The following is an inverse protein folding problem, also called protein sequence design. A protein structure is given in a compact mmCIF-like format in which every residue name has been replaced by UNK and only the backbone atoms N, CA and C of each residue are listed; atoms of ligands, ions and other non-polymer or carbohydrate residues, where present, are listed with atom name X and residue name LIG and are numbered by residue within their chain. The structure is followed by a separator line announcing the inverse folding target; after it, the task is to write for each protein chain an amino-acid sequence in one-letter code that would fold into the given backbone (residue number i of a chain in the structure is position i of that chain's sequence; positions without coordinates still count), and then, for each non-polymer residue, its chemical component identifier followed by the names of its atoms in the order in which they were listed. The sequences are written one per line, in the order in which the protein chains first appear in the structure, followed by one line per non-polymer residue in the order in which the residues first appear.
data_IF_014071682314
#
_entry.id   IF_014071682314
#
_cell.length_a   1.000
_cell.length_b   1.000
_cell.length_c   1.000
_cell.angle_alpha   90.00
_cell.angle_beta   90.00
_cell.angle_gamma   90.00
#
_symmetry.space_group_name_H-M   'P 1'
#
loop_
_entity.id
_entity.type
_entity.pdbx_description
1 polymer ?
#
# COMPACT_ATOMS: atom_id res chain seq x y z
N UNK A 1 22.29 4.53 -31.56
CA UNK A 1 23.01 4.82 -30.56
C UNK A 1 22.46 4.50 -30.01
N UNK A 2 21.46 6.15 -29.41
CA UNK A 2 20.53 6.68 -28.71
C UNK A 2 19.07 5.83 -28.06
N UNK A 3 18.30 5.49 -28.96
CA UNK A 3 17.78 4.08 -28.87
C UNK A 3 18.61 2.75 -27.95
N UNK A 4 19.08 2.55 -28.14
CA UNK A 4 19.83 1.60 -27.38
C UNK A 4 20.49 1.39 -25.87
N UNK A 5 20.71 3.31 -26.10
CA UNK A 5 20.71 4.27 -24.53
C UNK A 5 19.47 3.98 -23.71
N UNK A 6 18.46 4.48 -24.33
CA UNK A 6 17.25 4.24 -23.74
C UNK A 6 16.71 3.33 -23.57
N UNK A 7 16.49 1.87 -24.19
CA UNK A 7 16.28 0.53 -24.08
C UNK A 7 16.84 0.16 -22.84
N UNK A 8 18.45 0.34 -22.90
CA UNK A 8 18.92 -0.02 -21.42
C UNK A 8 18.89 0.30 -20.66
N UNK A 9 18.68 1.70 -20.12
CA UNK A 9 18.07 2.57 -19.46
C UNK A 9 16.60 2.15 -18.50
N UNK A 10 15.55 2.15 -19.67
CA UNK A 10 14.52 1.13 -19.19
C UNK A 10 14.01 0.37 -18.44
N UNK A 11 15.00 -1.45 -19.04
CA UNK A 11 15.56 -2.07 -18.51
C UNK A 11 15.88 -2.17 -17.52
N UNK A 12 17.10 -1.31 -16.92
CA UNK A 12 17.55 -1.17 -15.80
C UNK A 12 16.33 -0.39 -14.51
N UNK A 13 15.65 0.92 -15.25
CA UNK A 13 14.73 0.99 -13.84
C UNK A 13 13.68 0.38 -13.86
N UNK A 14 13.15 -0.37 -14.88
CA UNK A 14 12.01 -1.58 -15.03
C UNK A 14 12.61 -3.05 -13.52
N UNK A 15 13.59 -3.31 -13.70
CA UNK A 15 14.59 -4.12 -12.84
C UNK A 15 14.50 -3.37 -11.21
N UNK A 16 15.03 -1.96 -10.77
CA UNK A 16 14.37 -1.63 -10.12
C UNK A 16 13.44 -1.66 -9.27
N UNK A 17 11.80 -0.89 -10.29
CA UNK A 17 11.07 -0.94 -9.92
C UNK A 17 10.51 -2.36 -9.20
N UNK A 18 11.04 -3.28 -10.18
CA UNK A 18 10.44 -4.86 -9.48
C UNK A 18 11.11 -5.68 -8.08
N UNK A 19 12.26 -4.95 -7.96
CA UNK A 19 12.82 -5.23 -6.66
C UNK A 19 12.44 -4.50 -5.48
N UNK A 20 12.14 -2.96 -5.67
CA UNK A 20 11.45 -2.34 -4.46
C UNK A 20 9.80 -2.92 -4.61
N UNK A 21 9.35 -3.36 -5.72
CA UNK A 21 7.85 -3.90 -5.28
C UNK A 21 8.18 -5.06 -4.47
N UNK A 22 9.14 -5.85 -4.92
CA UNK A 22 9.11 -7.30 -4.18
C UNK A 22 9.37 -6.93 -2.00
N UNK A 23 10.46 -6.10 -2.49
CA UNK A 23 10.33 -5.87 -1.17
C UNK A 23 9.62 -5.40 -0.18
N UNK A 24 8.50 -4.17 -0.72
CA UNK A 24 7.80 -3.50 -0.25
C UNK A 24 6.98 -4.81 0.36
N UNK A 25 6.18 -5.63 -1.09
CA UNK A 25 5.11 -6.60 -0.84
C UNK A 25 5.62 -7.53 0.58
N UNK A 26 7.00 -7.89 0.30
CA UNK A 26 7.64 -8.68 2.05
C UNK A 26 7.34 -8.22 3.05
N UNK A 27 8.01 -6.36 2.95
CA UNK A 27 7.62 -5.82 4.53
C UNK A 27 6.31 -5.70 4.67
N UNK A 28 4.89 -5.54 3.87
CA UNK A 28 3.41 -5.46 4.08
C UNK A 28 3.60 -7.21 4.79
N UNK A 29 3.90 -8.01 4.66
CA UNK A 29 3.27 -9.21 5.04
C UNK A 29 4.26 -9.33 6.27
N UNK A 30 5.19 -9.38 6.30
CA UNK A 30 5.99 -8.95 7.99
C UNK A 30 4.97 -8.38 9.04
N UNK A 31 4.30 -7.14 8.32
CA UNK A 31 3.59 -6.35 8.97
C UNK A 31 2.46 -6.92 9.24
N UNK A 32 1.63 -7.66 8.60
CA UNK A 32 0.63 -8.52 8.61
C UNK A 32 0.59 -9.34 9.94
N UNK A 33 1.29 -10.41 9.66
CA UNK A 33 1.98 -11.24 10.18
C UNK A 33 1.14 -11.45 11.61
N UNK A 34 2.22 -10.16 12.13
CA UNK A 34 1.78 -10.67 13.82
C UNK A 34 -0.07 -10.28 14.02
N UNK A 35 -0.60 -9.39 13.39
CA UNK A 35 -2.05 -9.38 13.24
C UNK A 35 -2.54 -10.82 13.10
N UNK A 36 -2.00 -11.71 11.88
CA UNK A 36 -2.90 -12.90 11.70
C UNK A 36 -2.18 -13.93 12.68
N UNK A 37 -1.15 -13.40 13.72
CA UNK A 37 -1.03 -14.78 14.75
C UNK A 37 -1.44 -14.18 16.11
N UNK A 38 -1.29 -13.22 16.32
CA UNK A 38 -1.30 -12.60 17.58
C UNK A 38 -2.70 -11.20 17.40
N UNK A 39 -3.32 -11.65 16.59
CA UNK A 39 -4.97 -10.80 16.60
C UNK A 39 -5.80 -10.64 18.32
N UNK A 40 -5.89 -11.49 18.70
CA UNK A 40 -6.14 -11.75 20.02
C UNK A 40 -5.16 -10.74 21.22
N UNK A 41 -4.40 -11.00 21.18
CA UNK A 41 -3.61 -10.33 21.97
C UNK A 41 -3.20 -8.47 21.88
N UNK A 42 -3.17 -8.53 20.31
CA UNK A 42 -3.33 -6.87 19.84
C UNK A 42 -4.40 -6.62 20.25
N UNK A 43 -5.61 -7.29 19.87
CA UNK A 43 -7.07 -6.55 20.31
C UNK A 43 -7.27 -6.01 21.52
N UNK A 44 -7.04 -7.43 22.89
CA UNK A 44 -6.51 -6.93 24.21
C UNK A 44 -5.58 -5.95 24.54
N UNK A 45 -4.66 -5.73 23.70
CA UNK A 45 -3.69 -4.05 23.73
C UNK A 45 -4.39 -3.00 23.18
N UNK A 46 -5.38 -2.97 21.89
CA UNK A 46 -6.41 -1.92 21.67
C UNK A 46 -7.08 -1.45 23.13
N UNK A 47 -7.97 -2.65 23.79
CA UNK A 47 -9.45 -2.53 24.51
C UNK A 47 -8.53 -2.13 26.11
N UNK A 48 -7.22 -2.18 26.37
CA UNK A 48 -6.66 -1.83 27.58
C UNK A 48 -6.87 -0.99 28.06
N UNK A 49 -7.31 0.18 27.36
CA UNK A 49 -7.59 1.67 28.28
C UNK A 49 -8.59 1.58 28.14
N UNK A 50 -9.56 0.70 27.68
CA UNK A 50 -10.98 0.68 27.40
C UNK A 50 -11.89 -0.20 28.81
N UNK A 51 -11.23 -1.08 29.52
CA UNK A 51 -11.44 -1.46 30.74
C UNK A 51 -11.66 -0.28 31.93
N UNK A 52 -12.52 -0.91 32.82
CA UNK A 52 -13.53 -0.61 33.81
C UNK A 52 -12.41 0.25 35.14
N UNK A 53 -11.95 -0.33 35.14
CA UNK A 53 -10.03 -0.35 36.08
C UNK A 53 -9.28 1.03 35.70
N UNK A 54 -9.67 1.38 34.17
CA UNK A 54 -8.58 2.80 33.45
C UNK A 54 -9.96 4.02 33.36
N UNK A 55 -11.37 3.48 33.37
CA UNK A 55 -12.13 4.50 33.14
C UNK A 55 -11.49 5.91 34.03
N UNK A 56 -11.60 6.85 32.80
CA UNK A 56 -10.82 7.65 33.47
C UNK A 56 -12.00 8.96 34.69
N UNK A 57 -11.94 8.53 35.58
CA UNK A 57 -12.13 8.91 36.97
C UNK A 57 -11.97 10.92 37.31
N UNK A 58 -10.57 10.97 36.71
CA UNK A 58 -10.08 12.64 36.31
C UNK A 58 -10.07 12.69 35.52
N UNK A 59 -10.31 14.27 35.29
CA UNK A 59 -10.93 15.14 34.20
C UNK A 59 -9.22 15.25 33.05
N UNK A 60 -8.54 15.64 33.78
CA UNK A 60 -7.18 15.68 33.11
C UNK A 60 -6.57 14.14 32.18
N UNK A 61 -6.95 13.71 33.55
CA UNK A 61 -6.87 11.59 32.45
C UNK A 61 -6.98 11.81 30.78
N UNK A 62 -8.81 12.44 30.83
CA UNK A 62 -9.55 12.14 30.26
C UNK A 62 -9.29 12.82 29.12
N UNK A 63 -8.47 14.16 29.54
CA UNK A 63 -8.31 15.11 28.23
C UNK A 63 -7.06 14.96 27.42
N UNK A 64 -5.77 14.21 28.30
CA UNK A 64 -5.11 13.51 27.34
C UNK A 64 -5.47 12.05 26.70
N UNK A 65 -6.15 11.22 26.98
CA UNK A 65 -6.49 10.23 26.13
C UNK A 65 -7.05 10.65 25.13
N UNK A 66 -7.81 11.83 24.80
CA UNK A 66 -8.65 12.45 24.11
C UNK A 66 -8.09 13.36 23.10
N UNK A 67 -6.42 14.00 23.01
CA UNK A 67 -5.84 14.55 22.88
C UNK A 67 -5.13 13.84 21.99
N UNK A 68 -4.78 12.55 22.65
CA UNK A 68 -3.88 11.01 21.91
C UNK A 68 -4.63 10.68 20.94
N UNK A 69 -6.41 10.30 21.00
CA UNK A 69 -7.07 9.58 20.29
C UNK A 69 -7.07 10.60 18.66
N UNK A 70 -7.56 11.89 19.13
CA UNK A 70 -7.53 12.76 17.66
C UNK A 70 -5.69 12.93 17.17
N UNK A 71 -4.54 13.10 17.97
CA UNK A 71 -3.65 12.81 17.23
C UNK A 71 -3.58 11.55 16.20
N UNK A 72 -4.02 10.54 17.10
CA UNK A 72 -3.85 9.10 16.65
C UNK A 72 -4.58 9.17 15.20
N UNK A 73 -6.38 9.75 15.14
CA UNK A 73 -7.25 9.59 14.14
C UNK A 73 -6.69 10.76 13.01
N UNK A 74 -6.18 12.17 13.30
CA UNK A 74 -5.85 13.35 12.25
C UNK A 74 -3.97 12.18 11.82
N UNK A 75 -3.38 11.69 12.26
CA UNK A 75 -2.34 11.16 11.49
C UNK A 75 -2.89 9.74 10.78
N UNK A 76 -3.45 8.61 11.49
CA UNK A 76 -4.19 7.30 10.85
C UNK A 76 -4.91 7.65 9.21
N UNK A 77 -5.83 8.89 9.72
CA UNK A 77 -6.09 9.53 8.18
C UNK A 77 -5.51 10.27 7.19
N UNK A 78 -4.51 11.25 7.87
CA UNK A 78 -3.42 11.48 6.86
C UNK A 78 -2.90 10.71 6.39
N UNK A 79 -2.22 9.42 6.93
CA UNK A 79 -1.68 8.17 6.04
C UNK A 79 -2.77 7.57 5.57
N UNK A 80 -4.10 7.07 5.43
CA UNK A 80 -5.00 6.56 4.39
C UNK A 80 -5.24 7.75 3.23
N UNK A 81 -5.37 8.49 3.27
CA UNK A 81 -4.98 9.55 2.32
C UNK A 81 -4.19 9.48 1.40
N UNK A 82 -2.97 9.54 2.10
CA UNK A 82 -1.52 9.76 1.69
C UNK A 82 -1.30 8.44 0.64
N UNK A 83 -1.96 7.50 0.93
CA UNK A 83 -2.06 6.14 0.39
C UNK A 83 -2.77 6.05 -0.87
N UNK A 84 -4.10 6.82 -0.48
CA UNK A 84 -5.40 6.59 -1.64
C UNK A 84 -4.25 7.55 -3.06
N UNK A 85 -4.11 8.71 -2.50
CA UNK A 85 -3.21 10.19 -3.27
C UNK A 85 -1.76 8.96 -4.01
N UNK A 86 -1.69 8.72 -3.75
CA UNK A 86 -0.17 8.10 -4.12
C UNK A 86 -0.77 6.99 -5.44
N UNK A 87 -1.62 6.27 -4.55
CA UNK A 87 -1.80 4.46 -5.65
C UNK A 87 -2.74 5.78 -7.05
N UNK A 88 -3.65 6.80 -6.68
CA UNK A 88 -4.09 7.56 -8.08
C UNK A 88 -2.94 8.07 -8.68
N UNK A 89 -2.08 8.80 -8.18
CA UNK A 89 -0.85 9.79 -8.73
C UNK A 89 0.16 8.29 -9.61
N UNK A 90 0.33 7.37 -9.42
CA UNK A 90 0.78 6.11 -9.71
C UNK A 90 0.20 5.86 -11.26
N UNK A 91 -0.97 5.21 -11.07
CA UNK A 91 -2.18 5.25 -12.09
C UNK A 91 -2.10 6.20 -13.12
N UNK A 92 -2.07 7.30 -12.96
CA UNK A 92 -2.78 8.51 -14.28
C UNK A 92 -1.49 8.20 -15.31
N UNK A 93 -0.43 7.38 -15.37
CA UNK A 93 0.33 7.46 -16.79
C UNK A 93 -0.53 6.37 -17.54
N UNK A 94 -0.88 5.61 -17.10
CA UNK A 94 -1.66 4.51 -17.62
C UNK A 94 -3.08 4.83 -18.08
N UNK A 95 -3.55 5.37 -17.44
CA UNK A 95 -4.97 5.70 -18.00
C UNK A 95 -4.54 7.39 -18.77
N UNK A 96 -3.56 7.39 -18.77
CA UNK A 96 -3.33 8.80 -20.17
C UNK A 96 -2.64 8.45 -20.97
N UNK A 97 -1.87 7.05 -21.12
CA UNK A 97 -1.51 6.36 -22.36
C UNK A 97 -1.85 6.11 -23.13
N UNK A 98 -2.27 6.62 -24.98
CA UNK A 98 -2.92 5.83 -25.45
C UNK A 98 -2.56 4.62 -25.56
N UNK A 99 -1.37 3.81 -25.44
CA UNK A 99 -0.91 2.62 -25.90
C UNK A 99 -1.18 2.26 -24.34
N UNK A 100 -1.75 0.76 -24.74
CA UNK A 100 -1.87 0.00 -23.62
C UNK A 100 -0.54 -0.47 -23.11
N UNK A 101 -0.29 -0.02 -21.93
CA UNK A 101 1.19 -0.39 -21.08
C UNK A 101 1.25 -1.07 -19.90
N UNK A 102 1.60 -1.88 -19.28
CA UNK A 102 1.43 -1.96 -17.84
C UNK A 102 2.35 -1.05 -16.91
N UNK A 103 1.96 -0.57 -16.07
CA UNK A 103 2.81 0.34 -15.04
C UNK A 103 4.31 -0.59 -14.81
N UNK A 104 4.02 -2.01 -14.54
CA UNK A 104 4.97 -2.81 -14.48
C UNK A 104 5.26 -3.69 -15.05
N UNK A 105 6.27 -4.74 -15.84
CA UNK A 105 6.10 -6.13 -16.28
C UNK A 105 6.39 -6.71 -15.11
N UNK A 106 5.46 -7.32 -14.73
CA UNK A 106 5.58 -8.59 -14.09
C UNK A 106 5.82 -9.88 -14.49
N UNK A 107 6.67 -10.83 -14.08
CA UNK A 107 6.51 -11.79 -15.19
C UNK A 107 5.12 -12.95 -14.64
N UNK A 108 5.03 -13.20 -16.17
CA UNK A 108 3.25 -13.76 -16.24
C UNK A 108 3.59 -14.70 -17.27
N UNK A 109 2.51 -16.13 -16.70
CA UNK A 109 2.92 -17.09 -18.46
C UNK A 109 1.94 -16.84 -18.85
N UNK A 110 1.24 -15.57 -19.29
CA UNK A 110 0.29 -15.05 -20.55
C UNK A 110 0.65 -13.99 -20.74
N UNK A 111 0.28 -13.47 -22.09
CA UNK A 111 0.35 -12.11 -22.98
C UNK A 111 -0.98 -11.44 -22.13
N UNK A 112 -0.29 -10.21 -21.56
CA UNK A 112 -0.98 -9.30 -20.70
C UNK A 112 -2.15 -8.06 -21.93
N UNK A 113 -1.56 -7.90 -23.12
CA UNK A 113 -2.07 -7.27 -24.20
C UNK A 113 -2.55 -7.91 -25.43
N UNK A 114 -2.63 -9.25 -24.83
CA UNK A 114 -3.85 -10.17 -25.97
C UNK A 114 -4.91 -10.33 -26.05
N UNK A 115 -5.78 -9.56 -25.25
CA UNK A 115 -7.01 -9.05 -25.40
C UNK A 115 -7.58 -8.17 -24.19
N UNK A 116 -8.37 -6.82 -24.75
CA UNK A 116 -8.67 -5.80 -23.90
C UNK A 116 -8.77 -6.33 -22.57
N UNK A 117 -9.75 -7.15 -22.19
CA UNK A 117 -9.97 -7.61 -21.04
C UNK A 117 -9.32 -8.59 -20.15
N UNK A 118 -7.89 -8.99 -20.90
CA UNK A 118 -7.00 -9.72 -19.90
C UNK A 118 -6.02 -8.47 -19.79
N UNK A 119 -5.86 -7.65 -20.56
CA UNK A 119 -5.45 -6.70 -19.93
C UNK A 119 -5.96 -5.81 -18.97
N UNK A 120 -7.28 -5.17 -18.82
CA UNK A 120 -7.96 -4.68 -17.77
C UNK A 120 -7.69 -5.46 -16.24
N UNK A 121 -7.73 -7.23 -16.48
CA UNK A 121 -7.86 -7.80 -15.14
C UNK A 121 -6.22 -7.83 -14.82
N UNK A 122 -5.51 -7.91 -15.65
CA UNK A 122 -3.80 -8.16 -15.31
C UNK A 122 -3.44 -6.46 -14.51
N UNK A 123 -4.23 -5.37 -15.31
CA UNK A 123 -3.82 -3.86 -14.65
C UNK A 123 -4.51 -3.93 -13.42
N UNK A 124 -5.52 -4.23 -12.97
CA UNK A 124 -6.86 -4.78 -11.84
C UNK A 124 -5.65 -5.01 -10.63
N UNK A 125 -5.35 -6.38 -11.19
CA UNK A 125 -4.16 -7.60 -10.19
C UNK A 125 -3.39 -7.09 -9.74
N UNK A 126 -2.12 -6.08 -10.77
CA UNK A 126 -1.45 -5.11 -10.38
C UNK A 126 -1.37 -4.11 -9.62
N UNK A 127 -2.58 -3.49 -9.76
CA UNK A 127 -2.89 -2.15 -9.10
C UNK A 127 -3.20 -2.59 -7.38
N UNK A 128 -4.25 -3.60 -7.21
CA UNK A 128 -4.52 -3.92 -5.75
C UNK A 128 -3.29 -4.99 -5.44
N UNK A 129 -2.30 -5.23 -6.24
CA UNK A 129 -1.44 -5.68 -5.35
C UNK A 129 -0.31 -5.32 -4.83
N UNK A 130 -0.05 -3.64 -5.50
CA UNK A 130 0.04 -2.71 -4.74
C UNK A 130 -0.26 -2.28 -3.13
#
# INVERSE_FOLDING_TARGET
MLNILIDKNADGMQKNLMITFVAETLFMWFKILPFLRYGEKIKRCINFFGHEDFAHKDYEERKITNECIRICRRNSTAYFYGIIATELVWNVPVLISKERKLPMYPWLPYDPLSTSLVYYVTLVYTTAGM
#
